data_IF_552833760836
#
_entry.id   IF_552833760836
#
_cell.length_a   1.000
_cell.length_b   1.000
_cell.length_c   1.000
_cell.angle_alpha   90.00
_cell.angle_beta   90.00
_cell.angle_gamma   90.00
#
_symmetry.space_group_name_H-M   'P 1'
#
loop_
_entity.id
_entity.type
_entity.pdbx_description
1 polymer ?
#
# COMPACT_ATOMS: atom_id res chain seq x y z
N UNK A 1 2.05 27.71 -17.60
CA UNK A 1 1.71 26.18 -17.21
C UNK A 1 1.00 26.30 -15.62
N UNK A 2 -0.69 25.73 -15.44
CA UNK A 2 -0.62 25.60 -14.20
C UNK A 2 -0.01 24.68 -13.01
N UNK A 3 0.47 25.22 -11.51
CA UNK A 3 1.04 24.52 -10.12
C UNK A 3 0.50 23.41 -10.77
N UNK A 4 -0.92 23.16 -10.73
CA UNK A 4 -1.45 21.50 -11.04
C UNK A 4 -0.76 20.84 -11.99
N UNK A 5 -0.59 21.47 -13.14
CA UNK A 5 -0.05 20.29 -14.30
C UNK A 5 0.97 19.74 -13.93
N UNK A 6 2.43 21.11 -13.39
CA UNK A 6 3.46 20.64 -13.11
C UNK A 6 3.77 19.65 -11.98
N UNK A 7 2.56 19.42 -10.95
CA UNK A 7 2.99 18.69 -10.09
C UNK A 7 2.35 17.47 -10.78
N UNK A 8 1.41 17.37 -11.16
CA UNK A 8 0.76 16.04 -11.99
C UNK A 8 2.15 15.43 -13.42
N UNK A 9 2.86 16.31 -13.73
CA UNK A 9 4.12 15.95 -14.64
C UNK A 9 4.69 15.33 -13.55
N UNK A 10 5.42 16.14 -12.82
CA UNK A 10 6.37 15.44 -11.39
C UNK A 10 6.43 14.14 -11.35
N UNK A 11 5.00 14.35 -10.66
CA UNK A 11 4.54 13.01 -10.08
C UNK A 11 4.56 12.05 -10.74
N UNK A 12 4.41 11.76 -12.13
CA UNK A 12 3.85 10.82 -13.61
C UNK A 12 5.42 10.33 -13.75
N UNK A 13 6.24 11.79 -14.19
CA UNK A 13 7.60 11.66 -14.10
C UNK A 13 8.64 10.41 -13.43
N UNK A 14 8.12 10.76 -11.76
CA UNK A 14 9.26 10.45 -10.78
C UNK A 14 8.48 8.69 -10.59
N UNK A 15 7.65 8.77 -11.12
CA UNK A 15 6.60 6.82 -11.03
C UNK A 15 7.10 6.37 -12.03
N UNK A 16 7.52 6.84 -13.09
CA UNK A 16 7.61 6.38 -14.51
C UNK A 16 9.36 6.12 -14.16
N UNK A 17 9.81 6.65 -13.66
CA UNK A 17 11.35 6.87 -13.17
C UNK A 17 11.43 5.54 -11.86
N UNK A 18 10.86 5.73 -11.40
CA UNK A 18 10.45 3.94 -10.11
C UNK A 18 10.43 2.95 -10.82
N UNK A 19 9.36 3.13 -11.55
CA UNK A 19 8.91 1.26 -12.07
C UNK A 19 9.94 1.63 -13.52
N UNK A 20 11.03 1.66 -13.77
CA UNK A 20 12.16 1.46 -15.03
C UNK A 20 13.29 0.60 -13.89
N UNK A 21 13.67 1.63 -12.41
CA UNK A 21 14.34 1.44 -11.92
C UNK A 21 13.87 -0.10 -11.13
N UNK A 22 12.94 -0.35 -10.63
CA UNK A 22 12.30 -1.85 -10.09
C UNK A 22 12.22 -2.89 -10.72
N UNK A 23 11.95 -2.30 -12.52
CA UNK A 23 11.92 -3.45 -13.66
C UNK A 23 13.61 -4.20 -14.18
N UNK A 24 14.05 -3.11 -14.18
CA UNK A 24 15.64 -3.30 -14.70
C UNK A 24 16.66 -3.49 -13.37
N UNK A 25 15.99 -3.72 -12.30
CA UNK A 25 16.81 -4.36 -10.87
C UNK A 25 17.72 -3.35 -10.49
N UNK A 26 18.09 -1.95 -11.10
CA UNK A 26 18.94 -1.40 -11.08
C UNK A 26 18.43 -0.58 -9.71
N UNK A 27 17.47 -1.00 -8.72
CA UNK A 27 17.50 -0.60 -7.32
C UNK A 27 17.70 -1.52 -6.58
N UNK A 28 18.26 -2.40 -7.16
CA UNK A 28 18.55 -3.99 -6.18
C UNK A 28 20.09 -3.97 -5.07
N UNK A 29 20.59 -2.98 -5.11
CA UNK A 29 21.92 -3.06 -4.67
C UNK A 29 21.47 -2.22 -3.24
N UNK A 30 21.04 -1.06 -3.62
CA UNK A 30 20.36 -0.01 -2.40
C UNK A 30 19.06 -0.83 -1.85
N UNK A 31 18.41 -1.61 -2.53
CA UNK A 31 17.10 -2.55 -1.36
C UNK A 31 17.88 -3.90 -0.56
N UNK A 32 19.37 -3.87 -1.39
CA UNK A 32 20.39 -5.00 -0.32
C UNK A 32 20.63 -4.46 0.94
N UNK A 33 21.06 -3.36 0.27
CA UNK A 33 21.90 -2.75 1.34
C UNK A 33 20.98 -2.42 2.86
N UNK A 34 19.88 -2.05 2.32
CA UNK A 34 18.68 -1.46 3.50
C UNK A 34 18.41 -3.20 4.10
N UNK A 35 18.22 -4.13 3.15
CA UNK A 35 17.32 -5.14 3.83
C UNK A 35 18.49 -5.77 4.93
N UNK A 36 19.64 -5.96 4.69
CA UNK A 36 20.83 -5.85 5.50
C UNK A 36 20.97 -5.26 6.72
N UNK A 37 20.95 -3.78 6.72
CA UNK A 37 20.74 -3.12 7.63
C UNK A 37 19.63 -3.00 8.53
N UNK A 38 18.89 -3.54 7.97
CA UNK A 38 17.58 -3.90 8.90
C UNK A 38 17.80 -5.02 9.54
N UNK A 39 17.71 -6.50 9.21
CA UNK A 39 18.52 -7.46 9.36
C UNK A 39 19.12 -8.06 10.77
N UNK A 40 20.52 -7.19 10.14
CA UNK A 40 21.97 -7.44 11.25
C UNK A 40 21.11 -6.12 12.80
N UNK A 41 19.80 -5.73 12.76
CA UNK A 41 19.50 -5.08 14.27
C UNK A 41 17.90 -5.94 14.64
N UNK A 42 17.68 -6.99 13.83
CA UNK A 42 16.07 -7.78 14.28
C UNK A 42 16.25 -7.86 15.67
N UNK A 43 15.41 -8.21 16.64
CA UNK A 43 14.92 -8.47 17.54
C UNK A 43 13.19 -8.84 17.75
N UNK A 44 12.97 -9.77 18.78
CA UNK A 44 11.80 -10.19 18.60
C UNK A 44 10.50 -9.07 19.11
N UNK A 45 10.91 -7.75 19.82
CA UNK A 45 10.09 -6.07 20.68
C UNK A 45 10.05 -6.38 18.99
N UNK A 46 10.96 -5.60 18.67
CA UNK A 46 11.08 -4.92 17.31
C UNK A 46 10.04 -5.32 16.05
N UNK A 47 10.24 -6.72 16.01
CA UNK A 47 9.49 -7.82 14.97
C UNK A 47 7.92 -7.35 15.04
N UNK A 48 7.57 -7.68 16.48
CA UNK A 48 6.14 -7.83 17.12
C UNK A 48 5.73 -6.18 16.99
N UNK A 49 6.46 -5.58 17.05
CA UNK A 49 5.77 -4.12 16.63
C UNK A 49 5.81 -4.03 15.08
N UNK A 50 6.77 -4.19 14.08
CA UNK A 50 6.67 -4.38 12.78
C UNK A 50 5.19 -5.32 12.02
N UNK A 51 4.87 -6.14 12.71
CA UNK A 51 4.17 -7.19 12.66
C UNK A 51 2.91 -6.19 13.03
N UNK A 52 2.73 -5.74 13.83
CA UNK A 52 1.81 -5.20 14.62
C UNK A 52 1.15 -3.92 13.18
N UNK A 53 2.45 -3.07 13.18
CA UNK A 53 1.94 -2.05 11.70
C UNK A 53 1.88 -2.91 11.03
N UNK A 54 2.29 -3.84 10.13
CA UNK A 54 2.07 -4.28 8.97
C UNK A 54 0.90 -4.85 8.94
N UNK A 55 -0.26 -5.60 9.90
CA UNK A 55 -1.67 -6.13 10.29
C UNK A 55 -2.50 -4.77 9.88
N UNK A 56 -2.32 -3.59 10.05
CA UNK A 56 -3.25 -2.20 9.41
C UNK A 56 -3.22 -2.43 7.85
N UNK A 57 -2.30 -3.28 7.18
CA UNK A 57 -2.54 -3.19 5.94
C UNK A 57 -3.09 -4.11 5.33
N UNK A 58 -2.79 -5.25 6.14
CA UNK A 58 -3.67 -6.50 5.66
C UNK A 58 -5.10 -6.73 5.47
N UNK A 59 -5.33 -7.88 4.44
CA UNK A 59 -7.10 -7.91 4.04
C UNK A 59 -7.54 -8.08 5.37
N UNK A 60 -7.06 -9.25 6.27
CA UNK A 60 -7.50 -9.24 7.56
C UNK A 60 -8.50 -8.55 8.30
N UNK A 61 -7.30 -7.23 8.35
CA UNK A 61 -7.52 -6.09 8.87
C UNK A 61 -8.65 -4.86 8.13
N UNK A 62 -8.63 -5.20 6.94
CA UNK A 62 -9.54 -3.89 6.11
C UNK A 62 -10.66 -4.47 5.42
N UNK A 63 -10.94 -5.77 5.44
CA UNK A 63 -12.47 -5.97 5.12
C UNK A 63 -13.27 -5.64 6.34
N UNK A 64 -12.46 -5.89 7.36
CA UNK A 64 -13.99 -5.55 8.48
C UNK A 64 -14.22 -4.18 8.58
N UNK A 65 -12.47 -3.25 8.11
CA UNK A 65 -13.24 -1.79 8.03
C UNK A 65 -14.13 -1.10 7.60
N UNK A 66 -14.14 -2.01 5.92
CA UNK A 66 -15.03 -1.76 4.90
C UNK A 66 -16.67 -2.12 5.62
N UNK A 67 -16.60 -3.25 5.61
CA UNK A 67 -17.76 -3.50 6.33
C UNK A 67 -18.65 -2.69 7.51
N UNK A 68 -17.38 -2.33 7.85
CA UNK A 68 -17.65 -1.31 9.38
C UNK A 68 -18.62 0.18 8.97
N UNK A 69 -17.48 0.80 8.14
CA UNK A 69 -17.76 1.79 7.44
C UNK A 69 -18.97 1.79 6.47
N UNK A 70 -19.69 0.72 5.88
CA UNK A 70 -20.64 1.35 5.36
C UNK A 70 -21.81 1.25 6.45
N UNK A 71 -21.72 0.11 7.43
CA UNK A 71 -22.53 -0.20 8.20
C UNK A 71 -22.78 1.17 8.79
N UNK A 72 -21.76 1.76 9.37
CA UNK A 72 -22.10 2.87 10.05
C UNK A 72 -22.53 4.09 9.29
N UNK A 73 -22.16 3.89 8.24
CA UNK A 73 -22.69 4.79 6.95
C UNK A 73 -24.29 4.93 6.78
N UNK A 74 -24.84 4.03 6.46
CA UNK A 74 -26.25 3.83 7.05
C UNK A 74 -26.51 3.89 8.08
N UNK A 75 -26.59 3.44 9.26
CA UNK A 75 -26.71 3.79 10.41
C UNK A 75 -27.05 5.15 10.97
N UNK A 76 -25.98 6.24 10.44
CA UNK A 76 -25.77 7.49 10.51
C UNK A 76 -26.02 8.45 9.46
N UNK A 77 -27.00 7.50 8.45
CA UNK A 77 -27.77 8.51 7.45
C UNK A 77 -26.53 8.99 6.52
N UNK A 78 -25.20 8.90 6.75
CA UNK A 78 -24.01 9.31 5.58
C UNK A 78 -23.77 8.00 4.87
N UNK A 79 -24.85 7.88 4.32
CA UNK A 79 -24.38 6.66 3.22
C UNK A 79 -23.51 7.02 2.03
N UNK A 80 -22.86 8.53 1.62
CA UNK A 80 -22.47 8.90 1.06
C UNK A 80 -20.62 8.72 1.43
N UNK A 81 -20.00 8.45 2.43
CA UNK A 81 -18.71 8.50 3.27
C UNK A 81 -18.92 6.79 3.47
N UNK A 82 -19.67 6.38 4.00
CA UNK A 82 -20.29 5.16 3.90
C UNK A 82 -19.63 4.06 2.61
N UNK A 83 -19.98 4.60 1.51
CA UNK A 83 -19.88 4.64 -0.24
C UNK A 83 -18.77 5.36 -0.36
N UNK A 84 -17.80 5.89 -0.19
CA UNK A 84 -16.50 6.31 -0.79
C UNK A 84 -15.25 5.46 -0.11
N UNK A 85 -15.43 5.18 1.40
CA UNK A 85 -14.37 3.92 1.75
C UNK A 85 -14.60 3.10 1.27
N UNK A 86 -15.49 2.51 0.87
CA UNK A 86 -15.63 1.07 0.28
C UNK A 86 -15.17 1.57 -1.70
N UNK A 87 -15.23 1.94 -2.06
CA UNK A 87 -15.36 2.32 -3.62
C UNK A 87 -13.75 2.83 -3.37
N UNK A 88 -13.19 3.44 -2.89
CA UNK A 88 -11.67 3.43 -2.34
C UNK A 88 -11.25 2.41 -2.49
N UNK A 89 -11.66 1.94 -1.74
CA UNK A 89 -10.75 0.06 -0.88
C UNK A 89 -10.99 -0.45 -2.76
N UNK A 90 -11.90 -0.55 -2.88
CA UNK A 90 -12.15 -1.28 -4.13
C UNK A 90 -10.97 -1.15 -5.57
N UNK A 91 -11.42 0.25 -5.29
CA UNK A 91 -10.56 0.81 -6.43
C UNK A 91 -8.52 0.41 -6.35
N UNK A 92 -8.25 1.10 -4.99
CA UNK A 92 -6.95 0.04 -4.23
C UNK A 92 -6.76 -1.41 -5.29
N UNK A 93 -7.20 -1.74 -4.62
CA UNK A 93 -7.41 -3.91 -4.88
C UNK A 93 -7.34 -3.80 -6.55
N UNK A 94 -8.12 -3.31 -7.02
CA UNK A 94 -8.36 -3.41 -8.77
C UNK A 94 -6.50 -2.77 -9.10
N UNK A 95 -6.40 -2.03 -8.61
CA UNK A 95 -5.25 -1.03 -9.34
C UNK A 95 -3.78 -2.02 -8.97
N UNK A 96 -4.08 -2.44 -8.08
CA UNK A 96 -2.90 -3.40 -6.99
C UNK A 96 -2.68 -4.73 -7.72
N UNK A 97 -4.38 -5.23 -8.23
CA UNK A 97 -3.97 -6.70 -9.19
C UNK A 97 -3.56 -6.49 -10.55
N UNK A 98 -3.83 -5.34 -11.11
CA UNK A 98 -3.32 -5.36 -12.92
C UNK A 98 -1.97 -4.11 -12.27
N UNK A 99 -1.83 -3.90 -11.43
CA UNK A 99 -0.07 -3.58 -11.57
C UNK A 99 0.86 -4.72 -11.44
N UNK A 100 0.25 -5.81 -10.71
CA UNK A 100 0.67 -7.01 -10.40
C UNK A 100 0.53 -8.03 -11.91
N UNK A 101 -0.23 -7.85 -12.54
CA UNK A 101 -0.27 -8.68 -13.85
C UNK A 101 0.55 -7.98 -14.93
N UNK A 102 0.52 -6.49 -14.77
CA UNK A 102 1.56 -5.85 -16.04
C UNK A 102 3.03 -6.52 -15.28
N UNK A 103 3.62 -6.17 -14.13
CA UNK A 103 4.70 -6.31 -14.00
C UNK A 103 5.61 -7.67 -13.36
N UNK A 104 4.75 -8.44 -13.19
CA UNK A 104 4.71 -9.50 -12.60
C UNK A 104 6.70 -10.10 -11.68
N UNK A 105 6.89 -9.12 -11.18
CA UNK A 105 8.09 -9.01 -10.52
C UNK A 105 8.27 -10.21 -9.42
N UNK A 106 9.10 -11.25 -10.09
CA UNK A 106 8.87 -11.93 -8.65
C UNK A 106 9.68 -11.53 -7.16
N UNK A 107 9.49 -12.36 -6.29
CA UNK A 107 9.55 -12.02 -4.61
C UNK A 107 11.09 -12.85 -4.60
N UNK A 108 12.04 -11.26 -3.93
CA UNK A 108 13.10 -12.15 -3.38
C UNK A 108 13.49 -13.00 -2.50
N UNK A 109 14.27 -14.17 -2.51
CA UNK A 109 14.58 -15.01 -1.74
C UNK A 109 14.85 -14.60 -0.78
N UNK A 110 14.30 -13.92 0.55
CA UNK A 110 14.96 -13.44 1.67
C UNK A 110 14.18 -14.28 2.86
N UNK A 111 14.36 -13.86 4.01
CA UNK A 111 13.60 -14.15 5.23
C UNK A 111 11.91 -13.31 5.08
N UNK A 112 11.18 -13.84 4.87
CA UNK A 112 9.43 -13.60 4.88
C UNK A 112 8.89 -13.59 6.61
N UNK A 113 8.84 -12.08 6.72
CA UNK A 113 8.19 -12.53 8.33
C UNK A 113 6.87 -12.72 8.35
N UNK A 114 6.29 -12.46 7.68
CA UNK A 114 4.62 -12.31 7.23
C UNK A 114 4.56 -13.19 5.76
N UNK A 115 3.66 -13.80 5.63
CA UNK A 115 3.41 -14.59 4.85
C UNK A 115 2.45 -13.77 3.43
N UNK A 116 2.84 -14.05 2.53
CA UNK A 116 2.36 -13.12 1.46
C UNK A 116 2.41 -13.87 0.03
N UNK A 117 1.51 -14.20 -0.64
CA UNK A 117 1.43 -14.73 -2.06
C UNK A 117 1.68 -13.90 -3.40
N UNK A 118 1.94 -14.69 -4.50
CA UNK A 118 1.56 -13.98 -5.80
C UNK A 118 3.39 -12.94 -5.79
N UNK A 119 2.62 -11.45 -7.11
CA UNK A 119 3.99 -10.73 -6.89
C UNK A 119 4.81 -10.04 -6.29
N UNK A 120 5.56 -9.47 -6.20
CA UNK A 120 6.35 -8.63 -4.73
C UNK A 120 5.77 -6.88 -5.22
N UNK A 121 5.45 -6.68 -6.44
CA UNK A 121 5.36 -5.23 -6.98
C UNK A 121 3.87 -4.76 -7.60
N UNK A 122 3.15 -4.14 -6.99
CA UNK A 122 3.50 -3.36 -5.76
C UNK A 122 2.95 -3.59 -4.55
N UNK A 123 3.67 -3.52 -3.86
CA UNK A 123 3.16 -4.27 -1.99
C UNK A 123 1.97 -3.91 -1.63
N UNK A 124 1.05 -5.28 -1.32
CA UNK A 124 -0.59 -5.20 -0.99
C UNK A 124 -0.55 -4.52 -0.01
N UNK A 125 0.09 -4.66 1.37
CA UNK A 125 -0.09 -4.12 2.65
C UNK A 125 0.17 -2.44 1.96
N UNK A 126 1.68 -2.10 1.65
CA UNK A 126 2.01 -0.59 1.84
C UNK A 126 0.62 0.19 0.88
N UNK A 127 0.17 -0.48 -0.49
CA UNK A 127 -1.14 0.38 -0.77
C UNK A 127 -2.09 0.03 0.17
N UNK A 128 -2.74 -0.80 0.48
CA UNK A 128 -3.95 -0.70 1.97
C UNK A 128 -3.50 0.42 3.27
N UNK A 129 -2.52 0.17 3.30
CA UNK A 129 -2.41 1.50 4.78
C UNK A 129 -2.32 2.63 4.09
N UNK A 130 -1.40 2.88 3.22
CA UNK A 130 -1.40 4.45 2.58
C UNK A 130 -2.74 4.83 2.33
N UNK A 131 -3.68 3.92 1.37
CA UNK A 131 -5.20 4.14 0.90
C UNK A 131 -5.97 4.65 2.06
N UNK A 132 -5.95 3.79 3.24
CA UNK A 132 -6.70 3.44 4.29
C UNK A 132 -6.34 4.82 5.04
N UNK A 133 -5.18 5.29 5.24
CA UNK A 133 -4.71 6.62 6.21
C UNK A 133 -5.33 7.89 4.84
N UNK A 134 -5.22 7.57 3.51
CA UNK A 134 -5.46 8.73 2.73
C UNK A 134 -7.10 9.10 2.77
N UNK A 135 -7.92 7.87 3.23
CA UNK A 135 -9.67 7.41 3.21
C UNK A 135 -9.74 8.77 4.84
N UNK A 136 -8.59 8.31 5.80
CA UNK A 136 -8.80 8.57 7.29
C UNK A 136 -8.70 10.38 7.35
N UNK A 137 -7.95 10.64 6.28
CA UNK A 137 -7.51 12.00 6.40
C UNK A 137 -8.68 12.94 5.37
N UNK A 138 -8.95 12.33 4.57
CA UNK A 138 -10.09 12.96 3.83
C UNK A 138 -11.30 13.05 4.89
N UNK A 139 -11.87 11.91 5.51
CA UNK A 139 -13.18 11.69 6.72
C UNK A 139 -12.73 12.60 7.51
N UNK A 140 -11.79 12.90 7.72
CA UNK A 140 -11.31 13.85 9.14
C UNK A 140 -11.45 15.83 8.84
N UNK A 141 -11.16 15.73 7.57
CA UNK A 141 -10.42 17.22 6.96
C UNK A 141 -12.11 17.69 6.55
N UNK A 142 -13.11 16.97 5.99
CA UNK A 142 -14.77 16.79 5.44
C UNK A 142 -15.78 17.37 6.81
#
# INVERSE_FOLDING_TARGET
MNRKTIGIGLLSFALIILIILVETNLIAVFDSAIYNLLTANMNDGLTNIFKSITFFGDEAFIIPVIILSVIIGVILKKIRSGAIVAIFVMANDFIKALFKLIFQRPRPEILHLVQEGGFSFPSGHTMAAASLSGILIYLILK
#
